data_IF_457559514074
#
_entry.id   IF_457559514074
#
_cell.length_a   1.000
_cell.length_b   1.000
_cell.length_c   1.000
_cell.angle_alpha   90.00
_cell.angle_beta   90.00
_cell.angle_gamma   90.00
#
_symmetry.space_group_name_H-M   'P 1'
#
loop_
_entity.id
_entity.type
_entity.pdbx_description
1 polymer ?
#
# COMPACT_ATOMS: atom_id res chain seq x y z
N UNK A 1 5.16 -11.70 13.42
CA UNK A 1 6.34 -10.32 13.13
C UNK A 1 6.01 -9.83 12.20
N UNK A 2 5.41 -8.14 12.29
CA UNK A 2 5.00 -7.29 11.23
C UNK A 2 6.12 -6.52 10.24
N UNK A 3 6.11 -7.55 9.06
CA UNK A 3 6.85 -6.96 8.26
C UNK A 3 7.01 -5.75 7.51
N UNK A 4 7.53 -4.89 7.90
CA UNK A 4 7.41 -3.26 6.90
C UNK A 4 8.20 -3.76 6.00
N UNK A 5 6.94 -3.88 4.84
CA UNK A 5 7.55 -4.20 3.46
C UNK A 5 8.51 -2.40 3.08
N UNK A 6 9.78 -3.07 2.79
CA UNK A 6 9.84 -1.43 1.78
C UNK A 6 9.67 -0.99 1.49
N UNK A 7 8.26 -1.51 0.64
CA UNK A 7 8.00 -0.94 -0.14
C UNK A 7 6.45 -0.06 -0.05
N UNK A 8 6.30 0.27 0.99
CA UNK A 8 5.27 1.41 1.60
C UNK A 8 6.39 2.77 2.11
N UNK A 9 7.59 1.84 3.02
CA UNK A 9 8.50 2.73 3.15
C UNK A 9 8.45 3.45 2.06
N UNK A 10 9.22 3.51 0.64
CA UNK A 10 9.75 3.90 -0.49
C UNK A 10 8.78 5.10 -0.85
N UNK A 11 7.07 4.47 -0.45
CA UNK A 11 5.78 4.77 -0.93
C UNK A 11 5.87 6.38 -0.29
N UNK A 12 6.04 6.26 1.16
CA UNK A 12 5.26 7.20 1.95
C UNK A 12 7.33 8.26 2.04
N UNK A 13 8.46 7.71 1.17
CA UNK A 13 9.06 8.73 0.90
C UNK A 13 8.69 9.72 -0.20
N UNK A 14 8.28 9.16 -1.54
CA UNK A 14 7.51 9.60 -2.37
C UNK A 14 6.53 10.51 -2.06
N UNK A 15 5.73 10.28 -0.93
CA UNK A 15 4.56 11.47 -0.42
C UNK A 15 5.30 12.65 0.41
N UNK A 16 6.14 12.21 0.86
CA UNK A 16 7.35 13.47 1.43
C UNK A 16 7.99 14.16 0.27
N UNK A 17 8.54 13.68 -0.73
CA UNK A 17 9.03 14.63 -1.68
C UNK A 17 8.30 15.59 -2.50
N UNK A 18 6.81 14.85 -2.72
CA UNK A 18 5.81 15.54 -3.27
C UNK A 18 5.43 16.58 -2.25
N UNK A 19 5.11 16.57 -1.20
CA UNK A 19 5.13 17.39 -0.34
C UNK A 19 5.97 18.77 0.16
N UNK A 20 7.04 18.20 -0.29
CA UNK A 20 8.55 19.10 -0.15
C UNK A 20 8.34 20.07 -1.39
N UNK A 21 8.01 19.18 -2.97
CA UNK A 21 8.42 20.41 -4.32
C UNK A 21 7.21 20.44 -4.63
N UNK A 22 5.86 20.32 -4.05
CA UNK A 22 4.83 20.74 -4.70
C UNK A 22 4.00 21.36 -3.75
N UNK A 23 4.12 23.21 -3.55
CA UNK A 23 3.36 23.93 -2.83
C UNK A 23 1.48 23.40 -3.03
N UNK A 24 0.71 23.01 -3.96
CA UNK A 24 -0.36 23.06 -3.59
C UNK A 24 -1.16 21.46 -4.07
N UNK A 25 -0.60 20.55 -3.50
CA UNK A 25 -0.85 19.23 -3.45
C UNK A 25 -1.25 19.38 -1.60
N UNK A 26 -0.62 20.61 -0.85
CA UNK A 26 -1.20 20.46 0.71
C UNK A 26 -0.06 19.44 1.89
N UNK A 27 -0.73 19.01 3.26
CA UNK A 27 -0.22 18.07 3.89
C UNK A 27 -0.41 16.90 4.02
N UNK A 28 0.28 15.86 3.67
CA UNK A 28 -0.32 14.34 4.09
C UNK A 28 -0.03 13.88 5.66
N UNK A 29 -1.07 13.76 6.27
CA UNK A 29 -1.02 12.68 7.98
C UNK A 29 -1.40 11.27 7.58
N UNK A 30 0.01 10.52 7.89
CA UNK A 30 -0.34 9.53 7.97
C UNK A 30 -0.22 8.56 9.11
N UNK A 31 -0.75 8.05 8.72
CA UNK A 31 -1.19 6.90 10.87
C UNK A 31 -1.20 5.30 10.59
N UNK A 32 -0.05 4.64 10.85
CA UNK A 32 0.24 3.34 11.08
C UNK A 32 -1.04 2.63 11.76
N UNK A 33 -1.34 1.29 11.26
CA UNK A 33 -2.64 0.46 11.49
C UNK A 33 -2.18 -0.94 11.27
N UNK A 34 -2.54 -1.76 12.52
CA UNK A 34 -2.59 -3.18 12.02
C UNK A 34 -3.33 -3.73 11.54
N UNK A 35 -2.88 -4.91 10.36
CA UNK A 35 -3.44 -5.29 9.55
C UNK A 35 -3.25 -6.78 8.69
N UNK A 36 -4.12 -7.77 8.76
CA UNK A 36 -3.64 -8.82 7.75
C UNK A 36 -3.03 -9.98 8.55
N UNK A 37 -1.85 -10.63 8.55
CA UNK A 37 -1.01 -11.77 8.94
C UNK A 37 -0.26 -10.73 10.59
N UNK A 38 0.29 -9.77 10.37
CA UNK A 38 0.53 -8.93 11.35
C UNK A 38 -0.51 -8.50 12.20
N UNK A 39 -1.88 -8.47 11.98
CA UNK A 39 -2.91 -8.26 13.03
C UNK A 39 -3.31 -9.43 13.44
N UNK A 40 -3.20 -10.56 12.73
CA UNK A 40 -3.65 -11.81 13.52
C UNK A 40 -2.84 -12.13 14.43
N UNK A 41 -1.78 -11.79 13.66
CA UNK A 41 -0.05 -12.43 14.80
C UNK A 41 -0.35 -11.57 16.23
N UNK A 42 -0.66 -10.46 16.45
CA UNK A 42 -0.82 -9.80 17.41
C UNK A 42 -2.08 -9.76 18.49
N UNK A 43 -3.36 -9.85 17.85
CA UNK A 43 -4.80 -9.91 18.22
C UNK A 43 -5.72 -10.84 18.22
N UNK A 44 -5.44 -11.89 17.37
CA UNK A 44 -6.12 -13.06 16.65
C UNK A 44 -7.26 -12.92 15.33
N UNK A 45 -7.35 -11.12 15.11
CA UNK A 45 -7.83 -10.48 14.28
C UNK A 45 -7.11 -10.14 13.22
N UNK A 46 -7.48 -10.94 11.46
CA UNK A 46 -7.10 -10.03 10.24
C UNK A 46 -7.22 -8.41 10.13
N UNK A 47 -8.03 -7.94 11.34
CA UNK A 47 -8.64 -6.55 11.08
C UNK A 47 -9.42 -6.32 12.19
N UNK A 48 -8.69 -5.42 13.08
CA UNK A 48 -9.36 -4.68 14.26
C UNK A 48 -10.04 -3.54 13.66
N UNK A 49 -11.55 -3.78 14.76
CA UNK A 49 -12.27 -2.62 14.11
C UNK A 49 -11.61 -1.22 14.96
N UNK A 50 -10.54 -0.96 15.37
CA UNK A 50 -9.61 0.26 15.25
C UNK A 50 -9.29 0.85 14.15
N UNK A 51 -8.60 -0.02 13.17
CA UNK A 51 -8.10 -0.44 11.93
C UNK A 51 -9.08 0.35 10.83
N UNK A 52 -10.08 -0.29 11.49
CA UNK A 52 -11.36 0.21 10.24
C UNK A 52 -11.96 1.26 10.16
N UNK A 53 -12.16 1.85 11.78
CA UNK A 53 -12.66 3.03 12.52
C UNK A 53 -11.79 3.94 11.44
N UNK A 54 -10.30 3.90 11.84
CA UNK A 54 -8.80 4.90 11.25
C UNK A 54 -9.44 4.76 9.60
N UNK A 55 -9.56 3.50 8.65
CA UNK A 55 -9.72 3.47 7.29
C UNK A 55 -11.05 4.51 7.28
N UNK A 56 -12.37 4.39 7.73
CA UNK A 56 -13.52 5.03 7.40
C UNK A 56 -13.38 6.58 8.09
N UNK A 57 -11.94 7.21 8.55
CA UNK A 57 -12.09 8.26 9.31
C UNK A 57 -11.35 8.93 8.07
N UNK A 58 -10.11 8.13 7.37
CA UNK A 58 -9.10 8.47 6.50
C UNK A 58 -9.48 9.21 4.68
N UNK A 59 -8.94 9.60 4.27
CA UNK A 59 -9.14 9.96 2.71
C UNK A 59 -8.68 9.09 1.77
N UNK A 60 -7.61 8.11 1.99
CA UNK A 60 -6.87 7.07 1.53
C UNK A 60 -6.38 5.48 2.00
N UNK A 61 -6.09 4.54 2.11
CA UNK A 61 -5.79 3.75 2.79
C UNK A 61 -5.01 3.34 1.61
N UNK A 62 -3.27 3.13 2.19
CA UNK A 62 -2.20 2.72 1.48
C UNK A 62 -2.21 1.28 2.17
N UNK A 63 -2.30 -0.09 1.28
CA UNK A 63 -2.53 -0.70 2.12
C UNK A 63 -0.73 -1.88 1.34
N UNK A 64 -0.15 -2.45 2.72
CA UNK A 64 1.26 -3.07 2.31
C UNK A 64 0.60 -4.85 1.99
N UNK A 65 1.70 -5.38 1.60
CA UNK A 65 1.35 -6.89 1.59
C UNK A 65 1.05 -7.55 3.15
N UNK A 66 -0.30 -7.88 3.06
CA UNK A 66 -1.23 -8.45 3.86
C UNK A 66 -1.25 -9.94 4.12
N UNK A 67 -0.51 -10.88 3.50
CA UNK A 67 -0.31 -12.31 2.87
C UNK A 67 1.08 -13.14 3.47
N UNK A 68 0.78 -14.32 3.99
CA UNK A 68 2.13 -14.99 4.11
C UNK A 68 1.51 -16.16 3.95
N UNK A 69 2.87 -17.57 3.94
CA UNK A 69 2.55 -19.00 3.81
C UNK A 69 2.29 -19.64 4.90
N UNK A 70 2.39 -18.54 6.16
CA UNK A 70 2.27 -18.55 7.72
C UNK A 70 0.67 -19.17 7.90
N UNK A 71 0.07 -17.76 7.34
CA UNK A 71 -1.51 -17.70 7.61
C UNK A 71 -2.34 -18.67 7.13
N UNK A 72 -2.34 -19.48 6.26
CA UNK A 72 -2.86 -20.24 5.20
C UNK A 72 -4.35 -19.99 5.02
N UNK A 73 -4.95 -21.30 4.56
CA UNK A 73 -6.31 -21.04 4.26
C UNK A 73 -7.17 -21.16 4.92
N UNK A 74 -6.99 -20.32 6.45
CA UNK A 74 -8.05 -20.75 7.23
C UNK A 74 -9.00 -20.04 7.71
N UNK A 75 -10.25 -20.26 8.36
CA UNK A 75 -11.29 -19.29 8.25
C UNK A 75 -10.51 -17.59 9.13
N UNK A 76 -10.01 -17.56 9.74
CA UNK A 76 -8.86 -16.17 10.00
C UNK A 76 -7.99 -16.06 9.47
N UNK A 77 -7.91 -15.60 8.08
CA UNK A 77 -6.56 -15.08 6.78
C UNK A 77 -6.56 -14.07 6.48
N UNK A 78 -5.38 -13.63 6.50
CA UNK A 78 -5.18 -12.02 6.20
C UNK A 78 -6.31 -11.39 4.99
N UNK A 79 -6.30 -12.31 4.40
CA UNK A 79 -6.75 -11.81 3.02
C UNK A 79 -8.80 -11.39 3.46
N UNK A 80 -9.19 -11.98 4.43
CA UNK A 80 -10.48 -11.89 4.33
C UNK A 80 -11.20 -10.29 5.14
N UNK A 81 -9.63 -9.97 6.21
CA UNK A 81 -9.39 -8.51 6.70
C UNK A 81 -9.72 -7.41 5.12
N UNK A 82 -8.76 -7.45 4.53
CA UNK A 82 -8.78 -7.02 3.15
C UNK A 82 -10.25 -6.91 2.61
N UNK A 83 -11.11 -8.02 2.06
CA UNK A 83 -11.96 -8.04 1.50
C UNK A 83 -13.21 -7.36 2.59
N UNK A 84 -13.18 -7.87 4.02
CA UNK A 84 -13.87 -6.97 4.97
C UNK A 84 -13.67 -5.97 4.58
N UNK A 85 -12.36 -5.00 4.79
CA UNK A 85 -11.87 -3.44 4.74
C UNK A 85 -12.85 -3.11 3.06
N UNK A 86 -12.20 -3.42 2.12
CA UNK A 86 -12.83 -3.09 1.04
C UNK A 86 -14.76 -2.83 0.74
N UNK A 87 -15.20 -3.70 0.95
CA UNK A 87 -16.55 -4.03 1.78
C UNK A 87 -16.97 -2.62 2.20
N UNK A 88 -15.94 -2.67 3.51
CA UNK A 88 -16.60 -1.29 4.24
C UNK A 88 -16.64 -0.13 4.21
N UNK A 89 -15.19 0.20 3.21
CA UNK A 89 -15.07 1.38 2.53
C UNK A 89 -15.68 1.58 1.40
N UNK A 90 -16.32 0.43 0.95
CA UNK A 90 -17.17 0.57 -0.17
C UNK A 90 -16.68 0.30 -1.82
N UNK A 91 -15.12 0.32 -1.40
CA UNK A 91 -14.32 0.55 -2.87
C UNK A 91 -13.85 -1.07 -3.69
N UNK A 92 -14.88 -1.53 -4.43
CA UNK A 92 -14.92 -2.69 -5.52
C UNK A 92 -14.19 -1.89 -6.51
N UNK A 93 -12.76 -1.67 -6.36
CA UNK A 93 -12.32 -1.49 -8.22
C UNK A 93 -11.67 -0.18 -8.69
N UNK A 94 -10.98 -0.65 -9.16
CA UNK A 94 -9.93 0.66 -10.31
C UNK A 94 -9.09 1.50 -9.65
N UNK A 95 -7.83 1.49 -9.86
CA UNK A 95 -6.79 2.15 -9.66
C UNK A 95 -5.47 1.51 -9.98
N UNK A 96 -5.19 0.20 -10.64
CA UNK A 96 -3.86 0.07 -11.19
C UNK A 96 -3.38 0.12 -12.13
N UNK A 97 -4.77 0.35 -13.52
CA UNK A 97 -4.72 0.37 -14.65
C UNK A 97 -3.60 1.23 -15.73
N UNK A 98 -3.67 2.57 -14.99
CA UNK A 98 -2.61 3.67 -15.29
C UNK A 98 -1.25 3.08 -14.83
N UNK A 99 -0.65 2.68 -13.24
CA UNK A 99 0.40 2.07 -13.04
C UNK A 99 1.19 1.10 -13.68
N UNK A 100 0.32 0.53 -14.36
CA UNK A 100 0.64 -1.33 -15.34
C UNK A 100 0.97 -0.23 -16.65
N UNK A 101 0.36 0.52 -17.30
CA UNK A 101 0.52 0.83 -18.69
C UNK A 101 1.92 1.11 -19.26
N UNK A 102 2.53 2.09 -18.24
CA UNK A 102 4.05 2.33 -18.21
C UNK A 102 5.06 0.92 -18.66
N UNK A 103 5.09 -0.11 -18.94
CA UNK A 103 5.46 -0.69 -18.92
C UNK A 103 6.58 -1.45 -18.45
N UNK A 104 6.79 -0.53 -16.83
CA UNK A 104 7.61 -1.43 -15.63
C UNK A 104 7.03 -2.42 -15.24
N UNK A 105 8.07 -3.79 -15.65
CA UNK A 105 7.37 -4.93 -14.51
C UNK A 105 8.40 -5.94 -14.00
N UNK A 106 8.50 -5.88 -12.81
CA UNK A 106 9.33 -6.82 -11.90
C UNK A 106 9.06 -8.43 -12.59
N UNK A 107 9.91 -9.22 -11.63
CA UNK A 107 9.86 -10.92 -12.17
C UNK A 107 9.05 -11.65 -11.98
N UNK A 108 7.55 -10.93 -11.19
CA UNK A 108 6.58 -11.82 -11.08
C UNK A 108 5.50 -11.49 -11.83
N UNK A 109 5.54 -10.28 -12.70
CA UNK A 109 4.59 -9.65 -13.73
C UNK A 109 5.28 -9.77 -15.03
N UNK A 110 6.55 -10.18 -15.14
CA UNK A 110 6.81 -10.75 -16.59
C UNK A 110 7.77 -9.87 -17.29
N UNK A 111 8.62 -9.19 -16.18
CA UNK A 111 9.70 -8.37 -16.55
C UNK A 111 11.06 -8.59 -15.75
N UNK A 112 12.01 -7.69 -16.24
CA UNK A 112 13.34 -8.13 -15.51
C UNK A 112 13.58 -7.37 -14.62
N UNK A 113 13.33 -5.94 -14.30
CA UNK A 113 13.30 -4.61 -13.14
C UNK A 113 13.50 -5.47 -11.91
N UNK A 114 14.89 -4.74 -11.54
CA UNK A 114 14.69 -4.89 -9.97
C UNK A 114 14.49 -4.04 -9.00
N UNK A 115 13.66 -3.81 -7.77
CA UNK A 115 13.14 -3.45 -7.11
C UNK A 115 13.79 -1.95 -7.03
N UNK A 116 15.03 -1.57 -7.21
CA UNK A 116 15.55 -0.57 -7.31
C UNK A 116 15.37 0.25 -8.35
N UNK A 117 16.30 -0.33 -9.08
CA UNK A 117 15.28 -0.23 -10.75
C UNK A 117 13.92 0.50 -10.83
N UNK A 118 13.24 -0.13 -11.01
CA UNK A 118 11.72 0.31 -10.52
C UNK A 118 11.71 1.73 -9.55
N UNK A 119 11.81 1.56 -8.51
CA UNK A 119 12.17 2.87 -7.50
C UNK A 119 12.48 3.99 -8.28
N UNK A 120 14.14 3.85 -9.01
CA UNK A 120 14.62 4.97 -9.57
C UNK A 120 13.88 5.11 -10.84
N UNK A 121 13.24 5.11 -11.37
CA UNK A 121 12.20 5.20 -12.35
C UNK A 121 11.12 5.82 -12.37
N UNK A 122 10.33 5.30 -10.82
CA UNK A 122 9.02 6.05 -10.44
C UNK A 122 9.90 7.24 -10.11
N UNK A 123 11.01 7.50 -9.34
CA UNK A 123 11.07 8.84 -9.10
C UNK A 123 11.80 9.77 -10.67
N UNK A 124 12.66 9.18 -11.40
CA UNK A 124 12.52 10.08 -12.68
C UNK A 124 11.61 10.79 -13.03
N UNK A 125 10.45 9.56 -13.50
CA UNK A 125 9.07 10.26 -14.22
C UNK A 125 8.43 11.07 -12.86
N UNK A 126 8.45 10.92 -11.74
CA UNK A 126 7.70 12.22 -10.59
C UNK A 126 8.99 13.14 -10.94
N UNK A 127 9.94 13.11 -10.88
CA UNK A 127 10.50 14.48 -11.02
C UNK A 127 10.22 15.04 -12.38
N UNK A 128 10.22 14.45 -13.44
CA UNK A 128 9.40 15.04 -14.97
C UNK A 128 8.17 15.51 -14.80
N UNK A 129 7.19 15.29 -14.23
CA UNK A 129 5.89 15.75 -13.70
C UNK A 129 6.11 16.68 -12.94
N UNK A 130 6.97 16.86 -11.79
CA UNK A 130 7.32 17.42 -10.79
C UNK A 130 7.68 19.01 -10.70
N UNK A 131 8.53 18.76 -12.46
CA UNK A 131 9.43 20.44 -13.16
C UNK A 131 8.55 20.82 -13.96
N UNK A 132 7.19 20.48 -14.26
CA UNK A 132 6.29 20.92 -15.42
C UNK A 132 5.15 21.67 -14.44
#
# INVERSE_FOLDING_TARGET
MCWRSSVIAEGIRVLKTIEENKLSVGKFYLWEHLMGGCSIDATGSPLIDETLAAAKAADAVLPDSISGPEWGTSATCPEQGLLKLRKEMGTYGQGHGAALDGGLRTKGLGGSANNKEVGDAVVKELTQILEE
#
